data_IF_263716384090
#
_entry.id   IF_263716384090
#
_cell.length_a   1.000
_cell.length_b   1.000
_cell.length_c   1.000
_cell.angle_alpha   90.00
_cell.angle_beta   90.00
_cell.angle_gamma   90.00
#
_symmetry.space_group_name_H-M   'P 1'
#
loop_
_entity.id
_entity.type
_entity.pdbx_description
1 polymer ?
#
# COMPACT_ATOMS: atom_id res chain seq x y z
N UNK A 1 -4.67 -14.85 -2.79
CA UNK A 1 -5.27 -13.19 -3.08
C UNK A 1 -6.24 -12.69 -3.08
N UNK A 2 -6.46 -11.65 -3.88
CA UNK A 2 -7.55 -10.36 -3.89
C UNK A 2 -8.16 -10.04 -5.24
N UNK A 3 -8.91 -10.33 -5.80
CA UNK A 3 -9.27 -9.62 -7.61
C UNK A 3 -8.79 -7.73 -7.48
N UNK A 4 -8.10 -7.42 -8.05
CA UNK A 4 -7.96 -5.87 -8.65
C UNK A 4 -9.20 -5.50 -9.98
N UNK A 5 -10.28 -4.38 -9.58
CA UNK A 5 -11.05 -3.88 -10.12
C UNK A 5 -10.84 -2.85 -11.13
N UNK A 6 -9.73 -2.23 -10.82
CA UNK A 6 -9.24 -0.87 -11.10
C UNK A 6 -8.21 -0.35 -10.95
N UNK A 7 -7.02 0.37 -11.64
CA UNK A 7 -5.93 1.38 -11.22
C UNK A 7 -5.79 2.47 -11.54
N UNK A 8 -5.32 2.98 -10.65
CA UNK A 8 -4.30 4.75 -11.18
C UNK A 8 -3.29 4.66 -10.80
N UNK A 9 -2.03 5.99 -11.56
CA UNK A 9 -1.33 5.74 -11.04
C UNK A 9 -0.50 6.72 -10.34
N UNK A 10 0.07 6.51 -9.39
CA UNK A 10 0.17 7.83 -8.44
C UNK A 10 1.58 8.59 -8.13
N UNK A 11 2.55 7.48 -8.74
CA UNK A 11 4.13 8.04 -8.97
C UNK A 11 5.15 6.86 -8.67
N UNK A 12 6.45 7.49 -9.07
CA UNK A 12 7.55 6.21 -8.91
C UNK A 12 8.53 6.72 -8.02
N UNK A 13 9.16 6.00 -7.78
CA UNK A 13 10.36 6.16 -6.81
C UNK A 13 11.42 5.06 -7.36
N UNK A 14 13.02 5.64 -7.53
CA UNK A 14 13.89 4.71 -7.78
C UNK A 14 14.41 3.73 -6.43
N UNK A 15 14.66 2.67 -6.62
CA UNK A 15 14.68 1.66 -5.10
C UNK A 15 16.51 0.73 -6.09
N UNK A 16 17.36 1.86 -5.37
CA UNK A 16 18.70 1.06 -5.11
C UNK A 16 18.80 -0.26 -4.03
N UNK A 17 18.97 -1.32 -5.21
CA UNK A 17 19.68 -2.70 -5.19
C UNK A 17 18.29 -3.55 -5.57
N UNK A 18 18.45 -4.11 -6.56
CA UNK A 18 19.50 -4.72 -6.89
C UNK A 18 19.88 -2.77 -8.19
N UNK A 19 19.18 -2.75 -8.54
CA UNK A 19 18.52 -1.39 -9.36
C UNK A 19 17.18 -1.57 -10.31
N UNK A 20 16.05 -1.01 -9.22
CA UNK A 20 14.31 -1.52 -9.12
C UNK A 20 14.21 0.13 -9.35
N UNK A 21 13.21 0.04 -9.95
CA UNK A 21 11.76 1.25 -10.17
C UNK A 21 10.81 0.40 -9.50
N UNK A 22 9.83 1.77 -8.45
CA UNK A 22 9.20 1.16 -7.76
C UNK A 22 7.76 1.58 -8.58
N UNK A 23 6.73 1.51 -9.15
CA UNK A 23 6.08 2.20 -9.64
C UNK A 23 4.34 2.07 -8.96
N UNK A 24 4.34 3.00 -8.07
CA UNK A 24 3.36 2.98 -7.58
C UNK A 24 1.66 3.47 -7.90
N UNK A 25 1.06 2.52 -7.82
CA UNK A 25 -0.41 3.09 -7.65
C UNK A 25 -1.78 3.02 -6.67
N UNK A 26 -2.47 3.29 -6.89
CA UNK A 26 -3.52 3.24 -6.62
C UNK A 26 -4.88 1.69 -7.08
N UNK A 27 -5.75 1.20 -5.93
CA UNK A 27 -6.04 0.11 -6.89
C UNK A 27 -7.50 -0.25 -5.95
N UNK A 28 -8.62 -0.38 -6.89
CA UNK A 28 -9.74 -0.59 -6.11
C UNK A 28 -9.68 -1.99 -6.12
N UNK A 29 -9.90 -2.98 -4.98
CA UNK A 29 -10.23 -4.24 -4.80
C UNK A 29 -11.59 -4.48 -5.04
N UNK A 30 -12.07 -5.92 -5.79
CA UNK A 30 -13.20 -6.28 -5.44
C UNK A 30 -13.26 -7.12 -4.21
N UNK A 31 -14.43 -6.82 -3.61
CA UNK A 31 -14.81 -7.79 -2.44
C UNK A 31 -14.62 -9.11 -2.29
N UNK A 32 -13.76 -9.63 -1.09
CA UNK A 32 -13.34 -10.79 -1.39
C UNK A 32 -12.51 -11.05 0.30
N UNK A 33 -12.21 -12.00 0.85
CA UNK A 33 -11.45 -12.76 1.87
C UNK A 33 -9.83 -12.74 1.36
N UNK A 34 -9.06 -11.89 2.19
CA UNK A 34 -7.62 -11.94 2.28
C UNK A 34 -7.03 -13.52 2.40
N UNK A 35 -6.30 -13.95 1.07
CA UNK A 35 -5.50 -15.04 1.33
C UNK A 35 -4.40 -15.23 0.90
N UNK A 36 -3.42 -15.67 1.79
CA UNK A 36 -2.13 -15.00 1.90
C UNK A 36 -0.95 -16.79 1.43
N UNK A 37 -0.15 -15.99 0.61
CA UNK A 37 0.17 -17.35 0.17
C UNK A 37 2.01 -17.37 0.85
N UNK A 38 3.10 -17.93 0.15
CA UNK A 38 4.27 -18.54 0.94
C UNK A 38 5.36 -16.85 0.95
N UNK A 39 5.15 -16.16 0.23
CA UNK A 39 5.84 -14.91 0.54
C UNK A 39 5.57 -13.97 1.63
N UNK A 40 4.44 -14.23 2.01
CA UNK A 40 4.31 -13.00 3.16
C UNK A 40 3.65 -13.65 4.44
N UNK A 41 3.92 -13.33 5.67
CA UNK A 41 3.80 -13.87 6.69
C UNK A 41 2.24 -13.48 6.89
N UNK A 42 1.98 -12.39 6.66
CA UNK A 42 0.71 -12.04 6.81
C UNK A 42 -0.01 -10.69 6.23
N UNK A 43 -1.56 -10.81 5.67
CA UNK A 43 -2.20 -9.39 5.43
C UNK A 43 -3.78 -9.58 5.79
N UNK A 44 -4.08 -8.16 5.78
CA UNK A 44 -5.14 -7.98 6.44
C UNK A 44 -6.07 -6.37 5.86
N UNK A 45 -7.55 -6.57 6.04
CA UNK A 45 -7.50 -5.00 5.34
C UNK A 45 -7.79 -4.52 7.40
N UNK A 46 -7.11 -2.75 6.58
CA UNK A 46 -6.87 -1.62 7.76
C UNK A 46 -8.48 -0.56 7.69
N UNK A 47 -8.88 -0.65 8.17
CA UNK A 47 -9.47 0.84 8.47
C UNK A 47 -8.92 2.34 8.54
N UNK A 48 -9.49 3.40 7.63
CA UNK A 48 -8.71 4.43 7.99
C UNK A 48 -8.55 4.82 9.65
N UNK A 49 -9.53 4.70 10.82
CA UNK A 49 -9.18 4.97 11.98
C UNK A 49 -8.05 3.66 12.85
N UNK A 50 -8.27 2.66 12.27
CA UNK A 50 -6.77 1.67 12.46
C UNK A 50 -5.42 2.00 11.93
N UNK A 51 -5.26 2.45 10.93
CA UNK A 51 -4.34 3.45 10.31
C UNK A 51 -3.68 4.87 10.79
N UNK A 52 -4.47 5.56 10.89
CA UNK A 52 -4.73 6.60 11.62
C UNK A 52 -4.29 7.07 13.45
N UNK A 53 -4.72 5.88 14.15
CA UNK A 53 -4.69 5.63 15.64
C UNK A 53 -3.12 4.64 15.71
N UNK A 54 -2.46 4.86 14.94
CA UNK A 54 -0.90 4.44 15.68
C UNK A 54 -0.49 3.26 15.89
N UNK A 55 -2.08 2.45 15.80
CA UNK A 55 -1.86 0.95 16.41
C UNK A 55 -1.04 0.03 15.27
N UNK A 56 -1.06 0.31 14.21
CA UNK A 56 -0.06 -0.14 12.55
C UNK A 56 1.24 0.59 12.60
N UNK A 57 2.78 0.19 12.47
CA UNK A 57 3.37 0.41 12.41
C UNK A 57 3.17 0.71 10.61
N UNK A 58 3.61 2.17 10.36
CA UNK A 58 3.70 2.23 9.19
C UNK A 58 4.89 2.46 8.38
N UNK A 59 5.14 2.21 7.30
CA UNK A 59 6.40 2.47 6.63
C UNK A 59 7.27 4.01 6.85
N UNK A 60 8.55 3.77 6.87
CA UNK A 60 9.00 5.19 6.79
C UNK A 60 8.54 6.65 5.80
N UNK A 61 8.37 7.60 6.32
CA UNK A 61 7.90 8.59 5.74
C UNK A 61 8.54 9.00 3.99
N UNK A 62 9.78 9.12 3.61
CA UNK A 62 10.06 8.99 2.99
C UNK A 62 9.92 7.35 1.62
N UNK A 63 9.13 6.56 2.23
CA UNK A 63 8.83 5.27 1.27
C UNK A 63 7.65 5.46 0.08
N UNK A 64 7.90 4.92 -1.17
CA UNK A 64 6.59 5.27 -1.77
C UNK A 64 5.60 4.39 -1.39
N UNK A 65 5.44 3.48 -0.24
CA UNK A 65 4.24 2.70 0.01
C UNK A 65 4.17 3.95 1.18
N UNK A 66 4.62 4.41 2.11
CA UNK A 66 3.83 5.33 2.66
C UNK A 66 3.47 6.73 2.21
N UNK A 67 4.00 7.26 0.88
CA UNK A 67 2.96 8.39 0.24
C UNK A 67 1.82 7.80 -0.64
N UNK A 68 1.78 6.46 -0.60
CA UNK A 68 0.60 5.59 -1.49
C UNK A 68 -0.56 5.71 -0.31
N UNK A 69 0.11 5.18 1.28
CA UNK A 69 -0.92 5.28 2.20
C UNK A 69 -1.67 6.53 2.70
N UNK A 70 -0.36 7.99 2.46
CA UNK A 70 -1.23 9.03 3.23
C UNK A 70 -1.76 9.53 2.05
N UNK A 71 -1.87 9.54 0.49
CA UNK A 71 -2.30 9.71 -0.66
C UNK A 71 -4.17 9.02 -0.24
N UNK A 72 -4.13 7.57 -0.29
CA UNK A 72 -5.50 7.10 0.03
C UNK A 72 -5.75 7.82 1.72
N UNK A 73 -5.87 8.05 2.32
CA UNK A 73 -5.83 8.57 3.80
C UNK A 73 -6.69 9.80 3.98
N UNK A 74 -6.29 10.54 2.63
CA UNK A 74 -6.11 12.28 2.06
C UNK A 74 -5.44 12.89 3.16
N UNK A 75 -4.48 12.19 3.63
CA UNK A 75 -3.46 13.18 4.12
C UNK A 75 -2.75 13.63 2.92
N UNK A 76 -2.42 15.12 2.14
CA UNK A 76 -1.70 15.69 1.41
C UNK A 76 -0.69 16.02 2.08
N UNK A 77 0.49 15.94 2.12
CA UNK A 77 1.81 17.08 2.70
C UNK A 77 1.78 18.16 2.39
#
# INVERSE_FOLDING_TARGET
>A
GIQVLSTCYDGSQPWPFPASLMVGFQAVAAPGAVRVGGELQDARWFTRAELGGGAVRLPPVYSISRRLIDAWLGAHP
#
